data_IF_138328217601
#
_entry.id   IF_138328217601
#
_cell.length_a   1.000
_cell.length_b   1.000
_cell.length_c   1.000
_cell.angle_alpha   90.00
_cell.angle_beta   90.00
_cell.angle_gamma   90.00
#
_symmetry.space_group_name_H-M   'P 1'
#
loop_
_entity.id
_entity.type
_entity.pdbx_description
1 polymer ?
#
# COMPACT_ATOMS: atom_id res chain seq x y z
N UNK A 1 -18.84 2.98 2.30
CA UNK A 1 -17.71 4.01 2.62
C UNK A 1 -16.75 3.79 3.91
N UNK A 2 -16.99 3.73 4.78
CA UNK A 2 -16.60 2.86 5.82
C UNK A 2 -15.96 1.57 5.77
N UNK A 3 -16.24 0.63 4.87
CA UNK A 3 -15.34 -0.94 5.23
C UNK A 3 -14.40 -0.60 3.99
N UNK A 4 -14.75 0.02 2.92
CA UNK A 4 -13.35 0.93 2.57
C UNK A 4 -12.21 1.35 3.19
N UNK A 5 -12.70 2.28 3.90
CA UNK A 5 -11.73 2.91 4.68
C UNK A 5 -10.84 1.45 5.59
N UNK A 6 -12.13 0.86 5.86
CA UNK A 6 -10.97 0.23 7.07
C UNK A 6 -10.18 -1.28 6.33
N UNK A 7 -10.56 -1.31 5.15
CA UNK A 7 -9.80 -2.14 4.36
C UNK A 7 -8.66 -1.26 4.04
N UNK A 8 -8.45 -0.21 3.52
CA UNK A 8 -7.33 0.86 3.37
C UNK A 8 -6.52 0.99 5.14
N UNK A 9 -7.15 1.72 5.59
CA UNK A 9 -6.21 1.52 6.87
C UNK A 9 -5.50 0.55 7.24
N UNK A 10 -6.31 -1.14 7.22
CA UNK A 10 -5.86 -2.34 7.29
C UNK A 10 -4.55 -2.77 6.52
N UNK A 11 -4.50 -2.28 5.14
CA UNK A 11 -3.30 -2.13 4.02
C UNK A 11 -2.38 -1.19 4.79
N UNK A 12 -2.47 -0.46 5.05
CA UNK A 12 -1.49 0.42 5.43
C UNK A 12 -1.00 0.23 6.86
N UNK A 13 -1.50 0.03 7.85
CA UNK A 13 -1.13 -0.36 9.34
C UNK A 13 -0.12 -1.78 9.08
N UNK A 14 -0.63 -2.79 8.00
CA UNK A 14 0.41 -4.20 8.09
C UNK A 14 1.54 -4.02 7.21
N UNK A 15 1.53 -3.38 6.56
CA UNK A 15 2.56 -2.95 5.08
C UNK A 15 3.15 -3.99 4.61
N UNK A 16 2.48 -5.41 5.05
CA UNK A 16 2.69 -6.73 4.48
C UNK A 16 1.87 -7.65 4.14
N UNK A 17 2.10 -8.90 3.53
CA UNK A 17 1.03 -9.81 2.39
C UNK A 17 1.70 -10.63 1.98
N UNK A 18 0.56 -11.98 1.80
CA UNK A 18 0.47 -12.77 1.10
C UNK A 18 0.52 -12.36 -0.40
N UNK A 19 1.69 -12.35 -1.17
CA UNK A 19 1.17 -12.27 -2.44
C UNK A 19 1.15 -13.38 -2.87
N UNK A 20 0.45 -14.21 -3.99
CA UNK A 20 -0.13 -15.22 -4.70
C UNK A 20 -0.04 -14.82 -6.24
N UNK A 21 0.82 -15.80 -7.06
CA UNK A 21 1.04 -15.48 -8.31
C UNK A 21 1.07 -17.17 -8.74
N UNK A 22 0.51 -16.67 -10.58
CA UNK A 22 0.22 -18.43 -11.31
C UNK A 22 2.13 -18.49 -11.63
N UNK A 23 2.78 -19.47 -11.04
CA UNK A 23 3.82 -19.89 -12.17
C UNK A 23 3.67 -20.73 -12.90
N UNK A 24 4.59 -20.79 -13.86
CA UNK A 24 4.46 -21.96 -14.70
C UNK A 24 5.61 -23.18 -14.69
N UNK A 25 5.40 -24.14 -14.90
CA UNK A 25 6.30 -25.48 -14.78
C UNK A 25 5.81 -26.51 -15.42
N UNK A 26 6.39 -27.17 -16.37
CA UNK A 26 6.58 -27.44 -17.58
C UNK A 26 4.95 -27.69 -17.87
N UNK A 27 4.62 -26.59 -18.40
CA UNK A 27 3.44 -27.14 -19.24
C UNK A 27 2.63 -26.28 -18.25
N UNK A 28 2.35 -26.78 -16.86
CA UNK A 28 1.21 -26.58 -16.12
C UNK A 28 1.24 -25.26 -15.18
N UNK A 29 0.42 -24.58 -14.66
CA UNK A 29 0.53 -23.43 -13.95
C UNK A 29 0.05 -23.89 -12.46
N UNK A 30 1.20 -23.38 -11.17
CA UNK A 30 0.88 -23.80 -10.26
C UNK A 30 0.61 -22.35 -8.91
N UNK A 31 -0.22 -22.36 -8.56
CA UNK A 31 -0.56 -20.62 -7.26
C UNK A 31 1.12 -21.31 -6.51
N UNK A 32 1.91 -20.00 -6.19
CA UNK A 32 2.92 -20.19 -5.26
C UNK A 32 2.60 -18.73 -4.67
N UNK A 33 2.97 -18.71 -3.43
CA UNK A 33 2.67 -17.46 -2.73
C UNK A 33 3.90 -17.28 -2.00
N UNK A 34 4.40 -15.72 -1.51
CA UNK A 34 5.11 -15.44 -1.07
C UNK A 34 4.76 -13.97 -0.08
N UNK A 35 5.12 -14.17 1.49
CA UNK A 35 5.00 -12.91 2.01
C UNK A 35 6.22 -12.09 1.64
N UNK A 36 5.21 -10.48 1.03
CA UNK A 36 6.41 -9.43 0.61
C UNK A 36 5.84 -8.21 1.01
N UNK A 37 6.52 -7.35 1.72
CA UNK A 37 6.36 -6.20 1.49
C UNK A 37 5.17 -5.39 0.52
N UNK A 38 4.64 -4.34 1.05
CA UNK A 38 4.73 -3.40 0.15
C UNK A 38 3.74 -2.24 0.24
N UNK A 39 3.29 -0.91 -0.54
CA UNK A 39 2.72 0.17 0.20
C UNK A 39 1.38 0.31 -0.59
N UNK A 40 0.08 0.87 -0.05
CA UNK A 40 -0.94 1.35 -0.79
C UNK A 40 -0.50 2.95 -1.01
N UNK A 41 -1.01 3.03 -2.70
CA UNK A 41 -0.81 4.45 -2.88
C UNK A 41 -2.20 5.39 -2.28
N UNK A 42 -1.91 6.67 -2.31
CA UNK A 42 -3.21 7.31 -2.27
C UNK A 42 -4.39 7.19 -3.19
N UNK A 43 -4.01 6.95 -4.20
CA UNK A 43 -4.51 6.14 -5.53
C UNK A 43 -5.40 4.79 -5.58
N UNK A 44 -4.98 4.11 -4.02
CA UNK A 44 -5.54 2.89 -4.39
C UNK A 44 -4.83 2.06 -4.47
N UNK A 45 -3.48 2.11 -5.39
CA UNK A 45 -2.49 1.14 -6.19
C UNK A 45 -1.84 0.38 -5.21
N UNK A 46 -1.00 -1.00 -5.49
CA UNK A 46 -0.45 -1.24 -4.41
C UNK A 46 0.29 -1.80 -5.03
N UNK A 47 1.78 -1.56 -4.72
CA UNK A 47 2.75 -1.21 -5.02
C UNK A 47 4.20 -2.61 -4.40
N UNK A 48 4.91 -3.72 -5.09
CA UNK A 48 5.62 -3.94 -4.25
C UNK A 48 7.13 -3.86 -5.28
N UNK A 49 8.05 -4.22 -4.91
CA UNK A 49 9.42 -4.33 -4.85
C UNK A 49 10.21 -5.59 -5.26
N UNK A 50 10.21 -6.13 -6.43
CA UNK A 50 10.11 -7.47 -6.65
C UNK A 50 11.64 -7.63 -7.63
N UNK A 51 11.86 -8.82 -7.25
CA UNK A 51 13.15 -9.64 -8.13
C UNK A 51 12.63 -9.86 -9.55
N UNK A 52 13.50 -9.40 -10.46
CA UNK A 52 12.62 -9.41 -11.41
C UNK A 52 13.61 -10.88 -12.36
N UNK A 53 14.67 -11.60 -11.95
CA UNK A 53 14.96 -12.58 -12.08
C UNK A 53 13.87 -13.49 -11.88
N UNK A 54 13.23 -13.46 -10.42
CA UNK A 54 12.59 -14.36 -9.87
C UNK A 54 11.55 -14.57 -10.86
N UNK A 55 10.77 -12.96 -10.89
CA UNK A 55 9.58 -12.59 -11.85
C UNK A 55 9.20 -13.56 -13.63
N UNK A 56 10.66 -13.46 -13.80
CA UNK A 56 11.20 -13.90 -14.91
C UNK A 56 11.08 -15.52 -15.31
N UNK A 57 11.62 -16.05 -14.11
CA UNK A 57 12.05 -17.48 -13.97
C UNK A 57 10.35 -18.28 -13.77
N UNK A 58 9.94 -17.88 -13.00
CA UNK A 58 8.08 -18.00 -12.63
C UNK A 58 7.47 -17.65 -13.71
N UNK A 59 7.72 -17.31 -15.21
CA UNK A 59 6.78 -17.07 -16.12
C UNK A 59 5.73 -15.98 -15.93
N UNK A 60 6.05 -15.22 -15.51
CA UNK A 60 4.80 -14.22 -14.44
C UNK A 60 4.71 -13.08 -16.50
N UNK A 61 5.87 -12.98 -16.51
CA UNK A 61 5.59 -12.26 -18.41
C UNK A 61 4.49 -12.56 -18.66
N UNK A 62 3.97 -13.98 -19.13
CA UNK A 62 3.26 -14.58 -20.07
C UNK A 62 1.93 -14.61 -19.18
N UNK A 63 1.88 -14.94 -17.58
CA UNK A 63 0.52 -14.88 -16.86
C UNK A 63 0.70 -13.15 -15.79
N UNK A 64 -0.39 -12.43 -15.85
CA UNK A 64 -0.02 -11.11 -14.78
C UNK A 64 -1.18 -11.41 -13.52
N UNK A 65 -1.76 -12.31 -13.83
CA UNK A 65 -2.83 -12.67 -12.47
C UNK A 65 -1.88 -12.63 -11.37
N UNK A 66 -2.90 -11.90 -10.23
CA UNK A 66 -2.40 -11.87 -9.28
C UNK A 66 -3.07 -11.78 -8.31
N UNK A 67 -2.99 -12.03 -6.44
CA UNK A 67 -3.75 -12.06 -5.49
C UNK A 67 -2.99 -11.71 -4.26
N UNK A 68 -3.49 -10.40 -3.56
CA UNK A 68 -3.04 -10.13 -2.43
C UNK A 68 -3.85 -10.59 -1.31
N UNK A 69 -3.14 -11.19 -0.33
CA UNK A 69 -3.72 -11.71 0.96
C UNK A 69 -3.72 -10.79 2.23
N UNK A 70 -3.92 -10.27 3.17
CA UNK A 70 -3.41 -9.14 4.16
C UNK A 70 -4.47 -9.86 5.40
N UNK A 71 -4.06 -9.97 6.49
CA UNK A 71 -5.02 -9.95 7.88
C UNK A 71 -4.45 -9.37 8.86
N UNK A 72 -5.10 -8.62 9.89
CA UNK A 72 -4.49 -8.74 11.09
C UNK A 72 -5.73 -9.26 11.90
N UNK A 73 -5.44 -10.13 13.18
CA UNK A 73 -6.41 -10.68 14.03
C UNK A 73 -6.86 -11.30 12.97
N UNK A 74 -8.88 -10.88 13.15
CA UNK A 74 -9.93 -11.07 12.61
C UNK A 74 -10.13 -10.45 11.22
N UNK A 75 -9.86 -9.30 11.02
CA UNK A 75 -9.90 -8.82 9.90
C UNK A 75 -8.93 -9.38 8.28
N UNK A 76 -9.34 -8.85 7.25
CA UNK A 76 -8.41 -9.43 6.40
C UNK A 76 -9.32 -8.62 5.39
N UNK A 77 -8.04 -8.70 4.01
CA UNK A 77 -8.08 -7.99 3.14
C UNK A 77 -7.98 -9.26 1.98
N UNK A 78 -8.78 -9.05 0.97
CA UNK A 78 -7.72 -9.99 -0.44
C UNK A 78 -8.32 -9.30 -1.96
N UNK A 79 -7.10 -9.03 -2.70
CA UNK A 79 -7.18 -8.39 -4.01
C UNK A 79 -6.57 -9.11 -4.82
N UNK A 80 -7.26 -9.51 -5.91
CA UNK A 80 -7.29 -9.69 -7.30
C UNK A 80 -7.33 -9.22 -7.97
N UNK A 81 -6.11 -9.23 -8.93
CA UNK A 81 -5.81 -7.78 -10.21
C UNK A 81 -4.90 -8.38 -11.08
N UNK A 82 -3.68 -7.75 -11.43
CA UNK A 82 -2.88 -8.03 -12.20
C UNK A 82 -1.46 -7.26 -12.08
N UNK A 83 -0.43 -7.76 -11.64
CA UNK A 83 0.76 -7.36 -11.50
C UNK A 83 1.51 -6.65 -12.63
N UNK A 84 1.26 -5.83 -12.58
CA UNK A 84 2.37 -4.98 -14.30
C UNK A 84 3.73 -4.43 -13.60
N UNK A 85 4.45 -4.39 -14.60
CA UNK A 85 6.08 -3.73 -14.31
C UNK A 85 5.39 -2.39 -14.27
N UNK A 86 6.02 -1.72 -13.26
CA UNK A 86 5.80 -0.27 -12.77
C UNK A 86 7.47 0.69 -13.33
N UNK A 87 7.05 1.75 -14.50
CA UNK A 87 8.03 2.54 -15.12
C UNK A 87 8.26 3.95 -14.28
N UNK A 88 9.35 3.81 -13.52
CA UNK A 88 9.34 4.97 -12.64
C UNK A 88 9.52 6.33 -13.21
N UNK A 89 9.24 6.65 -14.83
CA UNK A 89 9.50 8.21 -15.39
C UNK A 89 8.44 9.00 -15.18
N UNK A 90 7.15 8.31 -14.34
CA UNK A 90 6.24 9.52 -14.33
C UNK A 90 6.39 10.00 -13.01
N UNK A 91 6.48 11.12 -13.13
CA UNK A 91 7.16 12.05 -11.30
C UNK A 91 5.77 11.92 -10.37
N UNK A 92 4.31 11.85 -10.82
CA UNK A 92 3.38 11.21 -9.87
C UNK A 92 3.65 9.59 -8.81
N UNK A 93 4.48 9.01 -9.56
CA UNK A 93 5.26 7.60 -9.18
C UNK A 93 6.54 7.80 -8.13
N UNK A 94 7.57 8.80 -7.92
CA UNK A 94 8.72 9.02 -7.52
C UNK A 94 8.23 9.00 -5.99
N UNK A 95 6.83 9.91 -5.55
CA UNK A 95 6.40 9.84 -4.43
C UNK A 95 6.02 8.29 -3.49
N UNK A 96 5.31 7.41 -4.29
CA UNK A 96 5.41 6.31 -3.89
C UNK A 96 6.12 5.22 -3.36
N UNK A 97 7.57 5.36 -4.81
CA UNK A 97 8.72 4.53 -4.16
C UNK A 97 9.13 5.18 -3.26
N UNK A 98 9.39 6.46 -2.87
CA UNK A 98 9.87 7.27 -1.58
C UNK A 98 9.60 6.90 -0.91
N UNK A 99 7.91 6.87 -0.45
CA UNK A 99 7.20 5.84 0.29
C UNK A 99 7.77 4.65 0.71
N UNK A 100 8.09 3.74 -0.04
CA UNK A 100 7.84 2.02 -0.29
C UNK A 100 9.09 2.19 0.66
N UNK A 101 10.54 3.00 -0.02
CA UNK A 101 11.61 2.54 1.09
C UNK A 101 11.73 3.84 2.33
N UNK A 102 11.14 4.55 2.50
CA UNK A 102 10.85 5.17 3.55
C UNK A 102 10.26 4.30 5.12
N UNK A 103 9.50 3.37 4.25
CA UNK A 103 8.85 2.38 4.77
C UNK A 103 9.60 1.30 5.39
N UNK A 104 10.17 0.59 3.95
CA UNK A 104 10.85 -0.40 4.28
C UNK A 104 12.16 -0.02 3.74
N UNK A 105 12.68 0.47 4.92
CA UNK A 105 14.51 0.64 5.34
C UNK A 105 15.41 -0.17 4.59
N UNK A 106 15.11 -1.65 5.02
CA UNK A 106 15.76 -2.31 4.99
C UNK A 106 15.76 -2.83 3.35
N UNK A 107 14.95 -2.53 2.24
CA UNK A 107 14.85 -2.64 0.94
C UNK A 107 15.90 -1.58 -0.01
N UNK A 108 15.90 -0.44 1.03
CA UNK A 108 16.86 0.80 0.12
C UNK A 108 17.65 0.34 -0.65
N UNK A 109 18.58 -1.07 -0.06
CA UNK A 109 19.99 -1.46 -0.52
C UNK A 109 19.63 -1.90 -1.87
N UNK A 110 18.63 -2.89 -1.76
CA UNK A 110 18.16 -3.26 -3.08
C UNK A 110 17.67 -2.39 -3.94
N UNK A 111 17.59 -1.11 -4.16
CA UNK A 111 17.37 -0.26 -4.93
C UNK A 111 18.74 -0.39 -6.24
N UNK A 112 19.53 -0.25 -5.64
CA UNK A 112 21.05 0.01 -6.30
C UNK A 112 20.90 -1.23 -7.83
N UNK A 113 20.29 -2.55 -7.03
CA UNK A 113 20.90 -3.91 -7.69
C UNK A 113 19.68 -3.88 -9.05
N UNK A 114 20.76 -3.78 -10.07
CA UNK A 114 19.38 -4.03 -11.38
C UNK A 114 18.53 -5.02 -11.58
N UNK A 115 18.64 -6.09 -10.65
CA UNK A 115 17.90 -7.35 -10.57
C UNK A 115 15.92 -6.82 -10.07
N UNK A 116 16.17 -5.88 -9.40
CA UNK A 116 14.72 -5.50 -9.01
C UNK A 116 13.87 -4.59 -9.67
N UNK A 117 12.50 -4.34 -9.51
CA UNK A 117 11.92 -3.48 -9.88
C UNK A 117 10.14 -3.76 -9.01
N UNK A 118 10.02 -2.17 -9.30
CA UNK A 118 8.85 -1.93 -8.83
C UNK A 118 7.51 -2.61 -9.81
N UNK A 119 6.43 -3.16 -9.27
CA UNK A 119 5.12 -3.76 -9.46
C UNK A 119 4.12 -3.27 -9.01
N UNK A 120 2.79 -2.84 -9.73
CA UNK A 120 1.61 -2.62 -9.26
C UNK A 120 0.56 -3.55 -9.42
N UNK A 121 0.35 -3.69 -8.47
CA UNK A 121 -0.95 -4.89 -8.73
C UNK A 121 -2.39 -3.96 -8.72
N UNK A 122 -2.64 -3.59 -10.03
CA UNK A 122 -3.98 -3.42 -10.43
C UNK A 122 -4.97 -4.20 -10.31
N UNK A 123 -5.72 -3.67 -9.20
CA UNK A 123 -6.75 -4.19 -8.36
C UNK A 123 -7.95 -4.15 -9.76
N UNK A 124 -8.68 -5.44 -9.96
CA UNK A 124 -9.77 -5.83 -10.62
C UNK A 124 -11.02 -5.74 -9.54
N UNK A 125 -10.62 -6.60 -8.81
CA UNK A 125 -11.65 -6.88 -7.32
C UNK A 125 -10.98 -6.89 -5.83
N UNK A 126 -11.60 -6.67 -4.92
CA UNK A 126 -11.27 -6.86 -3.63
C UNK A 126 -12.50 -7.42 -2.59
N UNK A 127 -11.65 -7.97 -1.60
CA UNK A 127 -13.12 -8.80 -0.08
C UNK A 127 -12.51 -7.72 0.72
N UNK A 128 -13.06 -7.11 1.63
CA UNK A 128 -12.37 -6.83 3.01
C UNK A 128 -13.62 -8.33 3.88
N UNK A 129 -12.80 -8.99 5.57
CA UNK A 129 -13.53 -9.82 5.61
C UNK A 129 -13.39 -8.79 7.42
N UNK A 130 -14.57 -8.83 8.43
CA UNK A 130 -14.49 -8.61 9.42
C UNK A 130 -14.31 -9.59 10.31
N UNK A 131 -14.95 -11.05 9.77
CA UNK A 131 -14.45 -12.02 10.75
C UNK A 131 -14.37 -13.77 9.04
N UNK A 132 -13.69 -14.75 9.72
CA UNK A 132 -13.08 -15.25 8.49
C UNK A 132 -14.94 -16.25 7.92
N UNK A 133 -15.72 -15.50 8.08
CA UNK A 133 -17.21 -16.13 8.15
C UNK A 133 -18.14 -15.52 6.94
N UNK A 134 -17.46 -13.63 6.65
CA UNK A 134 -18.33 -12.56 6.34
C UNK A 134 -17.49 -11.61 6.28
N UNK A 135 -17.59 -11.21 4.15
CA UNK A 135 -16.83 -10.70 3.35
C UNK A 135 -18.11 -9.94 2.95
N UNK A 136 -17.44 -8.19 3.00
CA UNK A 136 -17.94 -7.50 1.80
C UNK A 136 -17.44 -6.90 0.78
N UNK A 137 -17.60 -6.82 -0.53
CA UNK A 137 -17.00 -6.62 -1.87
C UNK A 137 -16.95 -5.45 -1.54
N UNK A 138 -15.53 -5.23 -2.38
CA UNK A 138 -14.64 -3.49 -2.70
C UNK A 138 -14.98 -3.41 -4.13
N UNK A 139 -14.98 -2.29 -4.56
CA UNK A 139 -14.78 -1.27 -6.23
C UNK A 139 -13.48 -1.00 -5.95
N UNK A 140 -13.33 -1.23 -6.96
CA UNK A 140 -11.22 -0.79 -7.03
C UNK A 140 -11.96 1.12 -6.68
N UNK A 141 -12.99 1.72 -6.96
CA UNK A 141 -13.69 3.35 -7.02
C UNK A 141 -13.37 3.14 -5.30
N UNK A 142 -13.50 2.88 -4.64
CA UNK A 142 -13.94 1.98 -3.16
C UNK A 142 -12.46 2.14 -2.41
N UNK A 143 -11.18 1.51 -3.29
CA UNK A 143 -10.16 1.39 -2.62
C UNK A 143 -9.33 2.57 -2.95
N UNK A 144 -9.75 3.98 -3.64
CA UNK A 144 -9.13 5.15 -4.02
C UNK A 144 -9.38 5.85 -2.75
N UNK A 145 -8.53 6.31 -1.83
CA UNK A 145 -8.71 7.78 -1.28
C UNK A 145 -9.10 8.92 -2.57
N UNK A 146 -10.20 9.37 -2.69
CA UNK A 146 -10.26 10.14 -3.21
C UNK A 146 -10.07 11.71 -2.29
N UNK A 147 -8.81 12.49 -2.40
CA UNK A 147 -8.77 13.52 -1.25
C UNK A 147 -9.22 14.45 -2.46
N UNK A 148 -10.16 15.18 -1.73
CA UNK A 148 -10.13 16.86 -2.36
C UNK A 148 -8.90 17.50 -2.19
N UNK A 149 -8.26 16.69 -1.90
CA UNK A 149 -6.63 17.29 -0.71
C UNK A 149 -5.11 16.92 -1.65
N UNK A 150 -4.88 18.06 -2.28
CA UNK A 150 -3.35 17.93 -3.34
C UNK A 150 -2.44 17.10 -2.43
N UNK A 151 -1.71 16.16 -2.91
CA UNK A 151 -0.95 15.80 -2.83
C UNK A 151 0.95 16.08 -2.16
N UNK A 152 0.55 17.48 -2.40
CA UNK A 152 1.91 18.64 -2.27
C UNK A 152 1.45 19.31 -0.78
N UNK A 153 -0.35 19.65 -1.00
CA UNK A 153 -0.51 20.09 0.52
C UNK A 153 -0.42 18.98 1.64
N UNK A 154 -0.59 17.99 1.41
CA UNK A 154 -0.59 16.60 2.36
C UNK A 154 0.89 16.31 2.55
N UNK A 155 1.89 16.95 1.34
CA UNK A 155 3.42 16.77 1.78
C UNK A 155 4.33 18.00 2.84
N UNK A 156 3.87 19.10 2.57
CA UNK A 156 4.15 20.38 2.89
C UNK A 156 3.49 20.46 4.97
N UNK A 157 2.17 19.95 4.58
CA UNK A 157 1.35 19.30 6.26
C UNK A 157 2.35 18.21 6.95
N UNK A 158 2.37 17.23 6.33
CA UNK A 158 3.48 16.47 6.81
C UNK A 158 4.87 16.54 7.28
N UNK A 159 5.30 18.17 6.40
CA UNK A 159 6.53 18.69 7.33
C UNK A 159 6.14 19.54 8.65
N UNK A 160 5.36 20.23 8.84
CA UNK A 160 5.36 21.08 9.60
C UNK A 160 4.89 19.97 10.68
N UNK A 161 4.54 18.93 11.02
CA UNK A 161 4.55 17.79 12.11
C UNK A 161 5.70 16.92 12.31
N UNK A 162 6.80 17.18 11.45
CA UNK A 162 8.10 16.27 11.37
C UNK A 162 8.80 16.67 13.03
N UNK A 163 8.67 17.15 13.46
CA UNK A 163 8.99 17.24 15.35
C UNK A 163 8.57 16.69 15.73
N UNK A 164 6.97 16.19 15.30
CA UNK A 164 6.66 14.78 16.12
C UNK A 164 6.46 13.32 15.51
N UNK A 165 8.17 13.18 14.59
CA UNK A 165 7.72 12.10 14.16
C UNK A 165 6.85 11.60 13.06
N UNK A 166 6.53 12.67 12.26
CA UNK A 166 4.83 13.01 10.91
C UNK A 166 6.00 12.53 9.72
N UNK A 167 5.48 11.25 8.77
CA UNK A 167 6.32 11.19 7.30
C UNK A 167 5.37 11.54 6.50
N UNK A 168 4.61 10.73 6.48
CA UNK A 168 3.22 11.40 5.17
C UNK A 168 2.10 11.10 6.03
N UNK A 169 0.84 11.82 5.61
CA UNK A 169 -0.39 11.78 5.73
C UNK A 169 -1.41 11.93 4.40
N UNK A 170 -2.17 11.05 4.83
CA UNK A 170 -3.26 11.22 3.53
C UNK A 170 -4.86 11.28 4.17
N UNK A 171 -5.55 11.23 3.95
CA UNK A 171 -7.28 11.69 4.29
C UNK A 171 -7.75 10.49 5.47
N UNK A 172 -6.84 9.15 5.49
CA UNK A 172 -7.35 8.21 7.06
C UNK A 172 -6.55 8.44 8.11
N UNK A 173 -5.37 9.27 7.86
CA UNK A 173 -4.40 8.59 9.02
C UNK A 173 -2.81 9.45 8.17
N UNK A 174 -2.16 9.16 9.14
CA UNK A 174 -0.61 9.35 8.82
C UNK A 174 0.36 7.88 9.54
N UNK A 175 1.43 8.55 8.81
CA UNK A 175 2.38 7.58 8.98
C UNK A 175 3.72 7.74 9.73
N UNK A 176 4.06 7.71 11.12
CA UNK A 176 5.08 7.88 11.71
C UNK A 176 6.03 6.95 12.51
N UNK A 177 7.29 7.42 13.19
CA UNK A 177 8.04 6.77 13.59
C UNK A 177 7.86 6.38 14.56
N UNK A 178 8.41 4.83 14.61
CA UNK A 178 8.15 4.49 16.50
C UNK A 178 9.54 4.18 16.33
N UNK A 179 9.84 3.51 17.33
CA UNK A 179 11.63 3.39 17.95
C UNK A 179 11.98 2.04 16.85
N UNK A 180 11.42 1.32 16.42
CA UNK A 180 11.72 0.37 15.95
C UNK A 180 11.39 -0.07 14.48
N UNK A 181 10.93 1.19 13.74
CA UNK A 181 10.10 1.33 12.28
C UNK A 181 9.24 2.19 12.05
N UNK A 182 8.75 2.10 11.27
CA UNK A 182 7.26 3.25 10.28
C UNK A 182 5.96 2.55 10.87
N UNK A 183 5.20 3.33 11.58
CA UNK A 183 3.87 2.76 12.06
C UNK A 183 2.64 3.71 11.48
N UNK A 184 1.66 3.53 11.31
CA UNK A 184 -0.03 3.95 10.53
C UNK A 184 -0.37 4.23 11.52
N UNK A 185 -0.98 5.44 11.68
CA UNK A 185 -1.61 6.00 13.14
C UNK A 185 -3.46 6.22 11.79
N UNK A 186 -4.48 5.95 12.56
CA UNK A 186 -5.52 6.00 11.24
C UNK A 186 -6.20 7.00 12.48
N UNK A 187 -7.16 8.37 11.77
CA UNK A 187 -8.00 9.12 12.45
C UNK A 187 -9.15 8.52 12.51
N UNK A 188 -9.75 9.07 13.68
CA UNK A 188 -11.05 8.75 13.70
C UNK A 188 -11.97 8.64 12.40
N UNK A 189 -12.28 9.29 11.97
CA UNK A 189 -13.05 9.38 10.19
C UNK A 189 -11.85 9.64 9.21
N UNK A 190 -12.62 9.40 7.51
CA UNK A 190 -11.76 10.10 6.54
C UNK A 190 -11.91 11.64 7.06
N UNK A 191 -10.94 12.32 6.45
CA UNK A 191 -11.15 13.89 6.43
C UNK A 191 -10.85 14.40 5.17
N UNK A 192 -11.99 15.49 4.84
CA UNK A 192 -11.62 16.45 3.23
C UNK A 192 -11.50 17.19 3.10
N UNK A 193 -10.49 17.91 3.92
CA UNK A 193 -9.22 19.06 3.92
C UNK A 193 -7.75 18.64 4.70
N UNK A 194 -7.19 20.04 4.06
CA UNK A 194 -5.89 20.29 4.80
C UNK A 194 -6.17 20.61 6.09
N UNK A 195 -7.23 21.78 6.37
CA UNK A 195 -7.97 22.19 7.46
C UNK A 195 -7.70 21.30 8.56
N UNK A 196 -8.98 20.22 8.21
CA UNK A 196 -9.54 19.32 8.70
C UNK A 196 -8.19 18.09 9.35
N UNK A 197 -7.29 18.25 8.44
CA UNK A 197 -6.39 16.96 8.87
C UNK A 197 -4.93 17.66 9.63
N UNK A 198 -4.67 19.00 9.73
CA UNK A 198 -4.42 19.91 10.72
C UNK A 198 -4.80 20.54 11.61
N UNK A 199 -5.90 20.13 11.91
CA UNK A 199 -6.67 20.74 13.60
C UNK A 199 -6.56 19.48 13.97
N UNK A 200 -6.67 17.79 13.45
CA UNK A 200 -6.75 16.55 13.88
C UNK A 200 -5.52 16.52 14.56
N UNK A 201 -4.76 16.83 13.39
CA UNK A 201 -2.81 16.32 14.30
C UNK A 201 -2.40 17.20 15.05
N UNK A 202 -3.29 18.64 15.19
CA UNK A 202 -2.86 19.65 16.36
C UNK A 202 -3.37 18.93 17.60
N UNK A 203 -4.68 18.22 17.41
CA UNK A 203 -5.34 17.76 18.51
C UNK A 203 -4.29 16.66 19.19
N UNK A 204 -3.82 15.25 18.27
CA UNK A 204 -3.22 14.35 18.57
C UNK A 204 -1.96 14.69 19.09
N UNK A 205 -1.36 15.94 18.67
CA UNK A 205 0.01 16.25 19.24
C UNK A 205 0.16 17.28 20.44
N UNK A 206 -1.16 17.98 20.22
CA UNK A 206 -1.10 18.77 21.69
C UNK A 206 -0.88 20.47 21.49
N UNK A 207 -0.55 20.72 19.95
CA UNK A 207 -0.18 21.90 19.59
C UNK A 207 -1.05 23.10 18.52
#
# INVERSE_FOLDING_TARGET
>A
METARNARVLLKSTNQGTLTLLTKHYNEYFPMSQNLPFVLSTEGEILFYLNNLEIKNRGIKDYNRAGLYVSQGLEAVEIMGRLIPFSPTDLRYNRITSQFFVIHKDMQELEETSNYAFYVLKNDFARYFTNPNEFQSLSFEGMKVNPPVSPIELSLLAQDFAAHHVFSVDSDGFFFKEHEGLSYKPFESTLYSVEEISKELGRMFNV
#
